data_IF_960453482441
#
_entry.id   IF_960453482441
#
_cell.length_a   1.000
_cell.length_b   1.000
_cell.length_c   1.000
_cell.angle_alpha   90.00
_cell.angle_beta   90.00
_cell.angle_gamma   90.00
#
_symmetry.space_group_name_H-M   'P 1'
#
loop_
_entity.id
_entity.type
_entity.pdbx_description
1 polymer ?
#
# COMPACT_ATOMS: atom_id res chain seq x y z
N UNK A 1 10.40 -0.66 -20.20
CA UNK A 1 9.91 -0.13 -18.29
C UNK A 1 10.79 -0.73 -17.48
N UNK A 2 11.64 -0.04 -16.93
CA UNK A 2 12.35 -0.58 -15.75
C UNK A 2 11.61 -1.21 -14.48
N UNK A 3 12.07 -2.27 -14.31
CA UNK A 3 11.76 -2.63 -12.69
C UNK A 3 12.29 -1.62 -11.73
N UNK A 4 11.67 -0.95 -10.98
CA UNK A 4 12.05 -0.32 -9.95
C UNK A 4 11.67 -0.72 -8.38
N UNK A 5 12.13 -1.10 -7.40
CA UNK A 5 11.91 -1.71 -6.16
C UNK A 5 12.48 -0.74 -5.19
N UNK A 6 11.26 -0.58 -3.90
CA UNK A 6 11.74 0.00 -3.04
C UNK A 6 12.35 -0.53 -2.14
N UNK A 7 13.16 -0.11 -0.97
CA UNK A 7 12.96 -0.37 0.29
C UNK A 7 11.93 -0.37 1.51
N UNK A 8 12.60 -0.93 2.53
CA UNK A 8 11.55 -0.20 3.40
C UNK A 8 11.91 1.09 4.46
N UNK A 9 12.74 1.67 3.96
CA UNK A 9 12.92 3.68 4.26
C UNK A 9 12.54 3.82 2.88
N UNK A 10 12.75 3.35 1.52
CA UNK A 10 11.77 4.48 0.62
C UNK A 10 10.57 4.37 1.29
N UNK A 11 9.37 3.18 0.78
CA UNK A 11 8.34 3.00 1.53
C UNK A 11 8.10 4.04 2.77
N UNK A 12 8.69 4.01 3.97
CA UNK A 12 8.76 4.60 5.10
C UNK A 12 8.79 6.11 4.61
N UNK A 13 9.88 6.47 4.30
CA UNK A 13 10.19 7.98 4.02
C UNK A 13 8.68 8.46 3.07
N UNK A 14 8.32 7.98 1.86
CA UNK A 14 6.68 7.63 1.06
C UNK A 14 5.93 8.10 2.04
N UNK A 15 5.53 7.40 2.61
CA UNK A 15 4.13 7.45 4.11
C UNK A 15 4.42 7.89 4.74
N UNK A 16 5.74 8.59 5.48
CA UNK A 16 6.14 9.68 6.17
C UNK A 16 5.68 8.99 7.83
N UNK A 17 5.86 7.44 7.56
CA UNK A 17 6.05 6.72 8.84
C UNK A 17 7.55 6.17 9.24
N UNK A 18 7.40 5.50 10.54
CA UNK A 18 8.52 4.50 10.88
C UNK A 18 8.65 3.39 10.24
N UNK A 19 9.91 2.98 10.01
CA UNK A 19 10.23 1.48 9.28
C UNK A 19 10.02 0.39 9.85
N UNK A 20 9.48 0.62 11.61
CA UNK A 20 8.59 -0.46 12.09
C UNK A 20 6.91 -0.62 11.58
N UNK A 21 6.55 0.72 11.62
CA UNK A 21 5.29 0.73 10.50
C UNK A 21 5.64 -0.16 9.63
N UNK A 22 5.93 -0.12 8.44
CA UNK A 22 6.39 -0.53 7.70
C UNK A 22 6.61 -2.09 7.51
N UNK A 23 7.65 -2.31 8.45
CA UNK A 23 7.84 -4.06 8.44
C UNK A 23 6.59 -4.73 9.12
N UNK A 24 6.25 -4.08 10.04
CA UNK A 24 4.88 -4.48 10.55
C UNK A 24 3.65 -4.68 9.62
N UNK A 25 3.45 -4.26 8.67
CA UNK A 25 2.75 -3.71 7.68
C UNK A 25 2.87 -5.28 6.50
N UNK A 26 4.46 -5.27 6.26
CA UNK A 26 4.40 -6.64 5.39
C UNK A 26 4.57 -7.92 6.31
N UNK A 27 4.52 -7.86 7.57
CA UNK A 27 4.77 -9.42 8.56
C UNK A 27 2.98 -9.16 8.47
N UNK A 28 2.18 -8.43 8.22
CA UNK A 28 0.96 -9.03 8.25
C UNK A 28 0.53 -9.05 7.35
N UNK A 29 1.45 -9.38 6.21
CA UNK A 29 0.94 -9.34 4.69
C UNK A 29 -0.09 -8.20 4.39
N UNK A 30 -0.40 -7.18 4.72
CA UNK A 30 -1.16 -5.94 4.48
C UNK A 30 -0.67 -5.19 3.12
N UNK A 31 0.76 -5.45 2.87
CA UNK A 31 1.44 -4.74 2.00
C UNK A 31 2.61 -5.72 1.23
N UNK A 32 2.01 -5.83 0.12
CA UNK A 32 2.68 -7.06 -1.14
C UNK A 32 4.51 -6.33 -0.72
N UNK A 33 5.40 -7.24 -0.33
CA UNK A 33 6.74 -7.51 -0.25
C UNK A 33 7.50 -8.60 -0.27
N UNK A 34 8.49 -8.31 -0.72
CA UNK A 34 9.33 -10.14 -0.88
C UNK A 34 10.32 -9.92 -0.39
N UNK A 35 11.47 -11.01 -0.11
CA UNK A 35 12.71 -10.98 0.18
C UNK A 35 14.00 -11.37 -0.48
N UNK A 36 14.68 -10.82 -0.91
CA UNK A 36 15.89 -11.10 -0.93
C UNK A 36 17.41 -10.33 -0.36
N UNK A 37 17.84 -11.60 -0.34
CA UNK A 37 19.57 -11.55 0.72
C UNK A 37 19.17 -11.30 1.74
N UNK A 38 18.08 -11.65 2.83
CA UNK A 38 17.50 -11.08 3.84
C UNK A 38 16.52 -9.21 4.07
N UNK A 39 16.78 -8.79 2.60
CA UNK A 39 16.08 -7.69 2.84
C UNK A 39 14.85 -7.67 2.26
N UNK A 40 13.90 -6.46 2.83
CA UNK A 40 12.85 -6.59 2.01
C UNK A 40 12.49 -5.77 0.72
N UNK A 41 12.12 -5.71 -0.44
CA UNK A 41 11.59 -5.20 -1.37
C UNK A 41 9.83 -5.13 -1.84
N UNK A 42 9.61 -4.19 -2.00
CA UNK A 42 7.86 -3.67 -2.61
C UNK A 42 8.75 -3.21 -4.12
N UNK A 43 7.67 -3.88 -5.02
CA UNK A 43 7.39 -3.33 -5.92
C UNK A 43 6.84 -1.68 -6.10
N UNK A 44 7.77 -1.22 -6.59
CA UNK A 44 6.89 0.48 -6.97
C UNK A 44 5.23 0.45 -7.39
N UNK A 45 4.95 -0.08 -8.28
CA UNK A 45 3.76 -0.28 -8.72
C UNK A 45 2.51 -0.80 -8.02
N UNK A 46 3.19 -1.67 -7.15
CA UNK A 46 2.05 -2.72 -6.25
C UNK A 46 2.14 -1.78 -4.73
N UNK A 47 3.01 -1.00 -4.45
CA UNK A 47 2.94 -0.60 -3.27
C UNK A 47 2.23 0.99 -3.62
N UNK A 48 2.28 1.47 -4.54
CA UNK A 48 1.53 3.03 -5.01
C UNK A 48 -0.31 2.10 -5.08
N UNK A 49 -0.39 1.31 -6.09
CA UNK A 49 -1.69 0.74 -5.68
C UNK A 49 -2.16 -0.07 -4.75
N UNK A 50 -1.62 -0.79 -3.35
CA UNK A 50 -1.79 -0.26 -2.16
C UNK A 50 -2.52 0.80 -1.66
N UNK A 51 -1.20 1.80 -2.13
CA UNK A 51 -2.46 3.24 -1.55
C UNK A 51 -3.52 3.71 -1.65
N UNK A 52 -3.57 3.21 -2.97
CA UNK A 52 -4.81 3.93 -3.66
C UNK A 52 -6.48 3.00 -2.97
N UNK A 53 -6.05 1.92 -2.80
CA UNK A 53 -6.97 0.99 -2.63
C UNK A 53 -7.20 1.18 -0.97
N UNK A 54 -6.08 1.06 0.00
CA UNK A 54 -6.35 1.75 1.17
C UNK A 54 -7.09 3.24 1.36
N UNK A 55 -6.68 4.47 0.41
CA UNK A 55 -7.56 5.59 0.22
C UNK A 55 -8.87 5.38 0.23
N UNK A 56 -9.17 4.35 -0.81
CA UNK A 56 -10.58 4.25 -1.30
C UNK A 56 -11.44 3.54 -0.45
N UNK A 57 -10.80 2.20 0.05
CA UNK A 57 -11.61 2.01 1.51
C UNK A 57 -11.86 2.88 2.83
N UNK A 58 -10.95 4.09 3.31
CA UNK A 58 -11.22 5.04 3.98
C UNK A 58 -12.60 5.72 2.98
N UNK A 59 -12.58 6.16 2.12
CA UNK A 59 -13.47 7.15 1.43
C UNK A 59 -14.77 6.79 0.69
N UNK A 60 -15.12 5.46 0.85
CA UNK A 60 -16.21 4.43 0.39
C UNK A 60 -17.11 5.28 1.46
N UNK A 61 -17.60 6.45 0.94
CA UNK A 61 -18.85 6.84 1.67
C UNK A 61 -20.17 5.82 0.88
N UNK A 62 -21.09 5.10 1.71
CA UNK A 62 -22.04 4.61 1.15
C UNK A 62 -22.57 5.13 -0.41
N UNK A 63 -22.10 5.14 -1.50
CA UNK A 63 -22.85 5.71 -2.75
C UNK A 63 -25.00 5.76 -2.02
N UNK A 64 -25.06 7.13 -2.12
CA UNK A 64 -26.31 7.09 -1.79
C UNK A 64 -27.34 6.48 -2.75
N UNK A 65 -27.64 5.38 -2.17
CA UNK A 65 -29.09 4.47 -3.21
C UNK A 65 -29.51 5.74 -4.13
N UNK A 66 -30.23 6.14 -4.79
CA UNK A 66 -30.52 6.96 -6.33
C UNK A 66 -31.76 5.81 -5.76
N UNK A 67 -32.69 6.06 -5.07
CA UNK A 67 -34.28 5.34 -4.98
C UNK A 67 -34.81 6.19 -6.36
N UNK A 68 -34.29 5.76 -7.19
CA UNK A 68 -35.22 6.20 -8.42
C UNK A 68 -36.36 5.42 -8.43
N UNK A 69 -37.74 6.40 -7.25
CA UNK A 69 -38.79 6.21 -7.47
C UNK A 69 -39.22 5.63 -8.70
N UNK A 70 -39.92 5.24 -9.47
CA UNK A 70 -40.61 4.62 -10.61
C UNK A 70 -41.91 3.68 -10.13
#
# INVERSE_FOLDING_TARGET
MALRLLTVTDAAALLQVSKRTILRLIHHSEIPAFRVGGQWRLRETEFLKWIENRERSKYQTPKPRLTEQN
#
